data_IF_114136505672
#
_entry.id   IF_114136505672
#
_cell.length_a   1.000
_cell.length_b   1.000
_cell.length_c   1.000
_cell.angle_alpha   90.00
_cell.angle_beta   90.00
_cell.angle_gamma   90.00
#
_symmetry.space_group_name_H-M   'P 1'
#
loop_
_entity.id
_entity.type
_entity.pdbx_description
1 polymer ?
#
# COMPACT_ATOMS: atom_id res chain seq x y z
N UNK A 1 21.31 19.08 -0.42
CA UNK A 1 21.70 17.44 -0.14
C UNK A 1 21.77 17.25 -0.75
N UNK A 2 21.48 16.92 -2.41
CA UNK A 2 21.83 15.92 -3.42
C UNK A 2 23.29 16.02 -3.85
N UNK A 3 23.76 17.09 -3.46
CA UNK A 3 25.44 17.31 -3.47
C UNK A 3 26.08 17.13 -2.65
N UNK A 4 25.57 16.28 -1.38
CA UNK A 4 26.44 15.98 -0.08
C UNK A 4 26.21 14.74 0.06
N UNK A 5 25.04 14.15 -0.53
CA UNK A 5 24.51 12.41 -0.41
C UNK A 5 23.88 12.07 -1.67
N UNK A 6 24.54 11.19 -2.46
CA UNK A 6 24.08 10.44 -3.16
C UNK A 6 23.77 8.66 -2.98
N UNK A 7 22.89 8.40 -1.79
CA UNK A 7 22.43 7.94 -1.54
C UNK A 7 21.08 7.34 -1.48
N UNK A 8 20.12 6.34 -1.66
CA UNK A 8 18.85 6.30 -1.49
C UNK A 8 18.53 7.22 -0.36
N UNK A 9 18.76 7.08 0.57
CA UNK A 9 18.90 7.65 2.01
C UNK A 9 18.14 9.35 1.65
N UNK A 10 18.77 9.76 0.47
CA UNK A 10 18.61 11.02 0.37
C UNK A 10 17.11 11.34 -0.41
N UNK A 11 16.68 10.43 -0.79
CA UNK A 11 15.26 10.07 -1.72
C UNK A 11 14.80 10.49 -0.53
N UNK A 12 14.33 9.51 0.88
CA UNK A 12 13.53 10.16 1.94
C UNK A 12 13.77 11.03 2.16
N UNK A 13 14.74 11.82 2.44
CA UNK A 13 15.13 13.04 2.71
C UNK A 13 14.53 14.02 1.94
N UNK A 14 14.28 13.73 0.55
CA UNK A 14 14.53 14.83 -0.24
C UNK A 14 12.68 15.19 -0.54
N UNK A 15 12.31 14.23 -0.18
CA UNK A 15 10.16 14.12 0.44
C UNK A 15 9.74 13.96 1.32
N UNK A 16 10.08 15.55 2.19
CA UNK A 16 9.06 15.65 3.83
C UNK A 16 7.82 15.28 3.66
N UNK A 17 7.06 14.23 5.16
CA UNK A 17 5.97 14.35 5.14
C UNK A 17 4.95 15.64 5.22
N UNK A 18 5.51 16.77 5.67
CA UNK A 18 4.90 17.92 5.47
C UNK A 18 4.52 18.05 4.01
N UNK A 19 5.40 18.22 3.10
CA UNK A 19 5.00 18.13 1.98
C UNK A 19 3.86 17.36 0.96
N UNK A 20 3.97 16.55 1.31
CA UNK A 20 2.52 15.00 1.10
C UNK A 20 1.12 15.98 1.70
N UNK A 21 1.67 16.59 3.04
CA UNK A 21 0.19 17.11 3.55
C UNK A 21 -0.05 18.12 2.74
N UNK A 22 0.50 18.91 2.74
CA UNK A 22 0.41 20.14 1.95
C UNK A 22 -0.34 19.88 1.03
N UNK A 23 0.02 19.27 -0.06
CA UNK A 23 0.00 18.76 -1.47
C UNK A 23 -1.79 18.28 -1.47
N UNK A 24 -1.88 16.90 -0.32
CA UNK A 24 -2.97 16.02 -0.04
C UNK A 24 -4.41 17.47 0.32
N UNK A 25 -3.83 18.27 1.40
CA UNK A 25 -4.37 19.37 1.61
C UNK A 25 -5.07 20.58 0.61
N UNK A 26 -4.17 20.68 -0.02
CA UNK A 26 -4.78 21.73 -1.42
C UNK A 26 -5.33 20.88 -2.38
N UNK A 27 -4.89 19.75 -2.85
CA UNK A 27 -6.25 19.21 -3.88
C UNK A 27 -7.28 19.03 -3.25
N UNK A 28 -7.77 18.74 -1.77
CA UNK A 28 -8.79 18.49 -1.28
C UNK A 28 -9.74 19.92 -1.08
N UNK A 29 -8.96 20.88 -1.16
CA UNK A 29 -10.03 22.39 -1.52
C UNK A 29 -9.87 22.78 -2.79
N UNK A 30 -9.08 22.43 -3.68
CA UNK A 30 -9.40 22.75 -5.29
C UNK A 30 -10.91 22.05 -5.34
N UNK A 31 -10.74 19.93 -5.02
CA UNK A 31 -11.86 19.61 -5.32
C UNK A 31 -12.92 19.67 -4.97
N UNK A 32 -12.94 20.05 -3.54
CA UNK A 32 -13.98 20.73 -2.51
C UNK A 32 -15.10 22.42 -3.60
N UNK A 33 -14.08 23.29 -3.87
CA UNK A 33 -14.82 24.10 -4.90
C UNK A 33 -15.02 23.81 -6.04
N UNK A 34 -14.45 22.43 -6.32
CA UNK A 34 -14.97 21.94 -8.47
C UNK A 34 -16.05 21.56 -7.96
N UNK A 35 -16.46 21.23 -6.75
CA UNK A 35 -17.92 20.53 -6.09
C UNK A 35 -17.39 18.31 -6.59
N UNK A 36 -16.22 18.30 -6.73
CA UNK A 36 -15.94 17.17 -7.43
C UNK A 36 -15.02 15.86 -6.19
N UNK A 37 -15.51 14.86 -6.25
CA UNK A 37 -15.02 13.76 -5.52
C UNK A 37 -13.74 13.49 -5.55
N UNK A 38 -12.96 13.08 -4.55
CA UNK A 38 -11.03 13.12 -4.31
C UNK A 38 -11.08 11.49 -3.99
N UNK A 39 -10.12 10.89 -4.74
CA UNK A 39 -9.16 9.66 -3.99
C UNK A 39 -7.88 9.99 -4.28
N UNK A 40 -7.32 10.15 -2.90
CA UNK A 40 -5.80 10.10 -2.50
C UNK A 40 -5.36 8.61 -2.66
N UNK A 41 -4.41 8.52 -3.61
CA UNK A 41 -3.39 7.45 -3.61
C UNK A 41 -2.38 7.71 -2.58
N UNK A 42 -1.92 6.11 -2.57
CA UNK A 42 -0.65 6.11 -1.75
C UNK A 42 -0.52 7.15 -0.40
N UNK A 43 -1.23 7.29 0.19
CA UNK A 43 -0.80 8.23 1.72
C UNK A 43 -0.21 7.19 2.70
N UNK A 44 1.17 8.42 2.55
CA UNK A 44 2.26 8.08 3.70
C UNK A 44 2.53 8.30 4.74
N UNK A 45 1.46 9.31 4.93
CA UNK A 45 2.34 10.59 6.10
C UNK A 45 0.77 10.37 7.31
N UNK A 46 1.07 11.04 8.38
CA UNK A 46 0.02 11.70 9.13
C UNK A 46 -0.34 12.56 9.15
N UNK A 47 0.23 13.74 8.22
CA UNK A 47 -0.26 15.26 7.40
C UNK A 47 -1.25 15.06 6.13
N UNK A 48 -1.21 13.95 5.37
CA UNK A 48 -2.13 13.55 4.27
C UNK A 48 -3.05 12.89 5.37
N UNK A 49 -2.85 12.22 6.53
CA UNK A 49 -4.10 11.51 6.38
C UNK A 49 -4.76 12.13 7.29
N UNK A 50 -4.25 13.37 8.49
CA UNK A 50 -5.08 14.08 9.03
C UNK A 50 -6.13 15.32 7.75
N UNK A 51 -5.50 15.82 6.90
CA UNK A 51 -6.17 16.25 5.83
C UNK A 51 -7.16 16.15 5.58
N UNK A 52 -6.86 14.18 5.32
CA UNK A 52 -8.56 13.60 4.99
C UNK A 52 -9.65 13.09 5.90
N UNK A 53 -8.78 12.97 6.91
CA UNK A 53 -9.41 12.90 7.90
C UNK A 53 -10.31 14.07 8.26
N UNK A 54 -10.43 15.02 8.67
CA UNK A 54 -10.67 16.26 8.60
C UNK A 54 -11.94 16.60 7.68
N UNK A 55 -11.55 16.51 6.27
CA UNK A 55 -12.56 16.98 4.99
C UNK A 55 -13.80 15.64 5.29
N UNK A 56 -13.19 14.44 5.77
CA UNK A 56 -14.31 13.30 5.57
C UNK A 56 -15.86 13.82 7.00
N UNK A 57 -14.92 14.03 7.97
CA UNK A 57 -15.38 14.90 8.83
C UNK A 57 -16.71 16.20 9.02
N UNK A 58 -16.23 16.67 7.79
CA UNK A 58 -16.92 17.79 7.28
C UNK A 58 -17.75 17.03 6.19
N UNK A 59 -18.15 16.27 6.29
CA UNK A 59 -18.82 15.36 4.80
C UNK A 59 -18.38 15.36 3.66
N UNK A 60 -16.98 15.92 3.19
CA UNK A 60 -16.52 15.97 1.77
C UNK A 60 -16.24 14.47 0.75
N UNK A 61 -16.59 14.23 -0.34
CA UNK A 61 -16.25 12.93 -0.69
C UNK A 61 -14.89 12.65 -0.82
N UNK A 62 -14.22 12.52 0.15
CA UNK A 62 -12.82 12.37 -0.06
C UNK A 62 -12.60 10.93 0.52
N UNK A 63 -11.63 10.13 0.21
CA UNK A 63 -11.27 9.06 0.49
C UNK A 63 -9.44 9.19 -0.52
N UNK A 64 -8.93 7.79 1.17
CA UNK A 64 -7.42 7.69 0.86
C UNK A 64 -7.30 6.52 0.89
N UNK A 65 -5.96 6.49 0.28
CA UNK A 65 -5.40 4.73 -0.07
C UNK A 65 -4.12 4.50 0.55
N UNK A 66 -3.48 4.31 2.11
CA UNK A 66 -2.47 3.73 2.09
C UNK A 66 -1.99 2.38 1.39
N UNK A 67 -0.35 2.44 1.07
CA UNK A 67 0.04 1.35 0.63
C UNK A 67 0.14 0.20 1.43
N UNK A 68 0.43 -0.78 1.51
CA UNK A 68 0.74 -2.49 2.46
C UNK A 68 2.01 -2.12 2.67
N UNK A 69 3.19 -1.34 1.55
CA UNK A 69 4.68 -1.00 2.06
C UNK A 69 4.62 -0.13 2.89
N UNK A 70 3.66 1.59 2.92
CA UNK A 70 3.75 2.10 3.93
C UNK A 70 3.19 1.77 5.40
N UNK A 71 2.57 0.82 5.49
CA UNK A 71 2.22 0.20 6.33
C UNK A 71 2.93 -0.15 7.61
N UNK A 72 3.89 -1.50 6.71
CA UNK A 72 4.82 -2.45 7.64
C UNK A 72 6.24 -2.07 6.88
N UNK A 73 7.28 -1.46 6.03
CA UNK A 73 8.04 -1.12 6.08
C UNK A 73 8.14 0.43 6.31
N UNK A 74 9.32 0.89 7.17
CA UNK A 74 9.66 2.13 7.81
C UNK A 74 11.53 2.76 6.97
N UNK A 75 11.19 4.05 7.42
CA UNK A 75 12.38 4.79 6.78
C UNK A 75 13.94 4.30 6.90
N UNK A 76 13.92 3.25 7.81
CA UNK A 76 15.18 2.28 8.06
C UNK A 76 15.93 1.66 7.03
N UNK A 77 14.48 1.26 6.07
CA UNK A 77 15.16 0.30 5.13
C UNK A 77 16.31 1.26 3.75
N UNK A 78 16.35 2.54 4.17
CA UNK A 78 16.90 3.24 3.59
C UNK A 78 18.54 3.29 3.92
N UNK A 79 18.75 3.45 5.24
CA UNK A 79 20.15 2.68 5.74
C UNK A 79 20.64 1.65 5.51
N UNK A 80 20.11 0.99 5.38
CA UNK A 80 20.70 -0.53 5.39
C UNK A 80 22.07 -0.65 4.02
N UNK A 81 23.31 -1.23 4.54
CA UNK A 81 24.45 -1.07 4.27
C UNK A 81 25.00 -1.17 2.61
N UNK A 82 24.15 -2.09 2.66
CA UNK A 82 24.12 -2.89 1.02
C UNK A 82 23.38 -1.76 0.00
N UNK A 83 23.69 -1.28 -0.45
CA UNK A 83 23.29 -0.03 -1.15
C UNK A 83 22.39 -0.70 -2.24
N UNK A 84 22.02 -1.79 -2.73
CA UNK A 84 20.99 -2.56 -3.87
C UNK A 84 19.97 -3.07 -2.82
N UNK A 85 19.99 -3.29 -1.56
CA UNK A 85 18.88 -3.51 -0.47
C UNK A 85 18.03 -1.88 -0.40
N UNK A 86 19.03 -0.88 -0.15
CA UNK A 86 18.30 0.12 -0.03
C UNK A 86 17.30 0.87 -1.37
N UNK A 87 18.17 0.32 -2.09
CA UNK A 87 17.81 1.55 -3.62
C UNK A 87 16.21 0.51 -3.97
N UNK A 88 16.36 -0.38 -3.95
CA UNK A 88 14.78 -1.47 -4.06
C UNK A 88 13.56 -1.09 -3.33
N UNK A 89 13.48 -0.33 -2.32
CA UNK A 89 12.78 0.42 -1.59
C UNK A 89 12.63 1.75 -2.03
N UNK A 90 13.49 1.90 -2.79
CA UNK A 90 13.15 3.37 -2.78
C UNK A 90 12.13 3.53 -3.87
N UNK A 91 10.85 4.36 -3.71
CA UNK A 91 9.60 4.23 -4.46
C UNK A 91 9.15 6.11 -3.69
N UNK A 92 7.95 6.81 -4.33
CA UNK A 92 7.36 7.62 -4.11
C UNK A 92 5.82 7.56 -3.99
N UNK A 93 5.36 8.07 -2.74
CA UNK A 93 6.07 8.49 -1.67
C UNK A 93 7.04 7.95 -0.62
N UNK A 94 7.88 7.96 -0.61
CA UNK A 94 9.02 7.22 0.53
C UNK A 94 8.47 6.45 1.78
N UNK A 95 9.10 5.43 2.53
CA UNK A 95 8.58 5.09 4.05
C UNK A 95 8.91 6.29 4.89
N UNK A 96 8.40 6.39 5.41
CA UNK A 96 8.41 6.95 7.19
C UNK A 96 8.61 6.34 8.16
N UNK A 97 8.87 7.24 9.41
CA UNK A 97 8.73 6.35 10.37
C UNK A 97 7.78 5.78 11.18
N UNK A 98 7.64 5.10 12.24
CA UNK A 98 6.53 4.49 12.25
C UNK A 98 5.62 5.01 13.34
N UNK A 99 6.11 6.39 14.04
CA UNK A 99 4.36 7.50 14.03
C UNK A 99 4.24 7.63 12.91
N UNK A 100 4.39 7.43 11.16
CA UNK A 100 3.27 7.62 10.21
C UNK A 100 2.35 6.07 10.04
N UNK A 101 3.54 5.18 10.19
CA UNK A 101 2.64 4.03 10.23
C UNK A 101 1.34 3.70 11.24
N UNK A 102 1.62 4.16 12.45
CA UNK A 102 0.51 3.91 14.00
C UNK A 102 -0.68 4.96 13.06
N UNK A 103 -0.10 5.85 12.52
CA UNK A 103 -1.42 6.96 11.89
C UNK A 103 -2.31 6.31 10.93
N UNK A 104 -1.81 5.74 10.21
CA UNK A 104 -2.06 5.06 8.75
C UNK A 104 -3.09 4.23 9.15
N UNK A 105 -2.22 3.29 10.09
CA UNK A 105 -3.13 2.06 10.81
C UNK A 105 -4.63 2.53 11.60
N UNK A 106 -4.72 3.58 12.47
CA UNK A 106 -5.67 4.64 13.04
C UNK A 106 -6.59 4.80 11.67
N UNK A 107 -6.08 5.00 11.49
CA UNK A 107 -6.99 5.96 9.74
C UNK A 107 -7.85 4.55 8.87
N UNK A 108 -7.24 3.33 9.19
CA UNK A 108 -7.60 2.20 8.94
C UNK A 108 -8.96 1.75 9.39
N UNK A 109 -8.09 1.64 10.79
CA UNK A 109 -9.72 1.39 11.77
C UNK A 109 -10.65 2.30 12.05
N UNK A 110 -10.74 3.68 11.78
CA UNK A 110 -11.39 4.53 11.81
C UNK A 110 -12.11 4.80 10.97
N UNK A 111 -11.78 3.80 9.76
CA UNK A 111 -13.01 4.41 8.70
C UNK A 111 -12.23 5.72 7.74
N UNK A 112 -11.45 6.72 8.19
CA UNK A 112 -11.08 7.80 7.25
C UNK A 112 -10.24 7.43 6.73
N UNK A 113 -9.18 6.09 6.53
CA UNK A 113 -8.75 5.61 4.91
C UNK A 113 -9.51 4.65 4.52
N UNK A 114 -9.86 4.41 3.67
CA UNK A 114 -10.86 3.33 3.30
C UNK A 114 -10.59 2.18 2.45
N UNK A 115 -9.04 1.65 1.87
CA UNK A 115 -8.75 1.04 1.05
C UNK A 115 -7.45 0.83 1.03
N UNK A 116 -6.45 -0.15 0.75
CA UNK A 116 -5.44 -0.47 1.07
C UNK A 116 -4.95 -1.05 -0.35
N UNK A 117 -3.93 -0.58 -1.24
CA UNK A 117 -3.30 -1.02 -2.49
C UNK A 117 -1.68 -1.50 -2.02
N UNK A 118 -1.20 -1.22 -3.35
CA UNK A 118 0.40 -1.57 -3.53
C UNK A 118 0.97 -0.76 -4.14
N UNK A 119 0.47 -0.08 -5.00
CA UNK A 119 0.87 0.78 -6.46
C UNK A 119 1.98 0.00 -6.95
N UNK A 120 2.16 -1.24 -7.35
CA UNK A 120 2.73 -2.35 -7.76
C UNK A 120 3.42 -1.64 -9.31
N UNK A 121 4.98 -1.23 -9.20
CA UNK A 121 5.65 -0.60 -9.77
C UNK A 121 7.03 -0.83 -9.95
N UNK A 122 7.50 -2.23 -10.76
CA UNK A 122 8.26 -2.96 -10.47
C UNK A 122 9.67 -2.83 -11.14
N UNK A 123 10.90 -2.75 -10.77
CA UNK A 123 12.11 -2.24 -11.16
C UNK A 123 13.17 -3.73 -10.86
N UNK A 124 13.69 -3.89 -12.18
CA UNK A 124 14.52 -5.10 -11.69
C UNK A 124 16.04 -3.93 -10.97
N UNK A 125 16.72 -5.23 -10.44
CA UNK A 125 18.25 -4.75 -9.44
C UNK A 125 19.01 -4.05 -10.22
N UNK A 126 19.07 -4.55 -11.39
CA UNK A 126 19.99 -3.80 -12.48
C UNK A 126 19.41 -2.42 -13.01
N UNK A 127 17.84 -2.33 -12.92
CA UNK A 127 17.37 -0.98 -13.27
C UNK A 127 17.31 0.24 -12.16
N UNK A 128 17.97 -0.58 -10.71
CA UNK A 128 17.46 0.56 -9.67
C UNK A 128 19.24 0.83 -9.91
N UNK A 129 19.76 0.52 -10.24
CA UNK A 129 21.42 0.62 -10.15
C UNK A 129 21.91 1.48 -11.41
N UNK A 130 20.77 2.28 -12.20
CA UNK A 130 20.92 3.88 -12.56
C UNK A 130 20.95 4.74 -11.43
N UNK A 131 20.86 4.89 -10.49
CA UNK A 131 20.98 5.53 -9.61
C UNK A 131 22.63 5.70 -8.59
N UNK A 132 23.28 4.41 -9.24
CA UNK A 132 24.15 4.55 -8.49
C UNK A 132 25.18 6.06 -8.85
N UNK A 133 25.27 6.43 -7.51
CA UNK A 133 25.99 7.78 -7.12
C UNK A 133 25.30 8.99 -7.76
N UNK A 134 24.02 8.58 -8.11
CA UNK A 134 22.58 10.21 -8.02
C UNK A 134 21.28 9.07 -7.74
N UNK A 135 21.07 9.18 -6.42
CA UNK A 135 19.79 9.08 -6.40
C UNK A 135 18.22 9.40 -7.21
N UNK A 136 18.78 10.39 -7.70
CA UNK A 136 17.68 11.24 -8.18
C UNK A 136 17.33 10.44 -9.24
N UNK A 137 18.15 9.29 -9.96
CA UNK A 137 18.31 8.75 -10.86
C UNK A 137 17.87 6.95 -10.53
N UNK A 138 17.22 6.93 -9.51
CA UNK A 138 16.72 5.74 -9.17
C UNK A 138 15.22 5.39 -9.51
N UNK A 139 15.04 4.44 -10.67
CA UNK A 139 13.56 4.21 -10.44
C UNK A 139 12.39 3.87 -9.61
N UNK A 140 11.92 4.90 -9.28
CA UNK A 140 10.83 4.96 -7.77
C UNK A 140 9.74 4.29 -8.63
N UNK A 141 9.42 2.95 -7.35
CA UNK A 141 8.46 1.73 -7.16
C UNK A 141 9.39 0.48 -6.65
N UNK A 142 8.02 -0.24 -5.80
CA UNK A 142 8.31 -1.28 -5.53
C UNK A 142 6.72 -2.47 -5.80
N UNK A 143 7.31 -3.73 -5.97
CA UNK A 143 6.51 -4.55 -6.16
C UNK A 143 6.04 -5.00 -4.53
N UNK A 144 4.71 -5.86 -4.79
CA UNK A 144 4.03 -6.19 -4.01
C UNK A 144 2.21 -6.52 -3.70
N UNK A 145 2.08 -6.93 -4.85
CA UNK A 145 1.04 -7.00 -5.69
C UNK A 145 0.68 -8.75 -4.84
N UNK A 146 1.10 -9.96 -5.02
CA UNK A 146 0.96 -11.17 -4.66
C UNK A 146 1.27 -10.56 -2.92
N UNK A 147 1.97 -9.80 -2.18
CA UNK A 147 2.05 -9.72 -1.02
C UNK A 147 1.40 -9.08 0.52
N UNK A 148 0.10 -7.79 -1.01
CA UNK A 148 -0.80 -7.48 -0.17
C UNK A 148 -1.80 -7.42 0.62
N UNK A 149 -2.24 -8.80 0.41
CA UNK A 149 -3.59 -9.55 0.88
C UNK A 149 -2.76 -10.38 2.38
N UNK A 150 -1.77 -11.19 2.34
CA UNK A 150 -1.42 -12.01 3.82
C UNK A 150 -0.38 -11.20 4.42
N UNK A 151 0.34 -10.44 4.23
CA UNK A 151 1.12 -9.09 4.69
C UNK A 151 -0.37 -8.30 5.53
N UNK A 152 -1.42 -7.72 5.32
CA UNK A 152 -2.13 -6.98 5.47
C UNK A 152 -3.02 -8.25 6.68
N UNK A 153 -3.53 -9.42 6.32
CA UNK A 153 -3.67 -10.08 7.34
C UNK A 153 -2.86 -10.65 8.53
N UNK A 154 -1.56 -11.01 8.26
CA UNK A 154 -0.92 -10.89 9.67
C UNK A 154 -0.42 -9.52 10.34
N UNK A 155 -0.59 -8.69 9.90
CA UNK A 155 -0.55 -7.16 10.40
C UNK A 155 -1.67 -6.57 10.39
N UNK A 156 -2.62 -6.80 10.24
CA UNK A 156 -3.87 -6.40 10.28
C UNK A 156 -4.42 -7.14 11.48
N UNK A 157 -4.94 -8.27 10.62
CA UNK A 157 -5.95 -8.95 11.21
C UNK A 157 -5.68 -9.84 12.80
N UNK A 158 -4.42 -10.49 12.21
CA UNK A 158 -3.42 -11.46 13.22
C UNK A 158 -2.90 -10.67 14.59
N UNK A 159 -2.79 -9.35 14.76
CA UNK A 159 -2.51 -8.00 15.69
C UNK A 159 -3.60 -7.82 16.01
N UNK A 160 -5.12 -7.97 15.54
CA UNK A 160 -6.10 -7.38 16.10
C UNK A 160 -6.08 -5.95 16.08
N UNK A 161 -5.70 -5.36 14.97
CA UNK A 161 -5.63 -4.38 14.42
C UNK A 161 -7.03 -3.80 13.61
N UNK A 162 -7.07 -5.15 12.76
CA UNK A 162 -8.52 -4.93 11.40
C UNK A 162 -9.36 -6.45 12.23
N UNK A 163 -10.73 -6.46 12.22
CA UNK A 163 -11.22 -7.29 12.35
C UNK A 163 -11.09 -8.35 10.81
N UNK A 164 -11.68 -9.65 10.47
CA UNK A 164 -11.96 -9.77 9.16
C UNK A 164 -12.98 -9.54 8.26
N UNK A 165 -13.58 -8.07 8.95
CA UNK A 165 -14.61 -8.02 7.93
C UNK A 165 -14.34 -6.64 7.57
N UNK A 166 -13.29 -5.67 8.31
CA UNK A 166 -12.57 -4.68 8.09
C UNK A 166 -11.74 -5.07 7.09
N UNK A 167 -11.05 -6.21 7.09
CA UNK A 167 -9.32 -6.74 5.96
C UNK A 167 -10.66 -6.43 5.10
N UNK A 168 -11.99 -7.41 4.36
CA UNK A 168 -12.56 -7.55 3.37
C UNK A 168 -13.28 -5.68 2.99
N UNK A 169 -13.75 -5.03 3.92
CA UNK A 169 -13.89 -3.67 3.38
C UNK A 169 -12.63 -3.25 2.99
N UNK A 170 -11.86 -3.08 3.05
CA UNK A 170 -10.70 -2.29 2.66
C UNK A 170 -10.08 -2.81 1.43
N UNK A 171 -10.54 -4.23 1.14
CA UNK A 171 -9.24 -4.95 0.42
C UNK A 171 -10.14 -4.86 -0.89
N UNK A 172 -11.46 -4.98 -1.04
CA UNK A 172 -12.64 -5.38 -1.97
C UNK A 172 -13.76 -4.20 -1.77
N UNK A 173 -14.57 -4.39 -0.74
CA UNK A 173 -16.11 -3.65 -1.13
C UNK A 173 -16.00 -2.23 -0.77
N UNK A 174 -15.12 -1.54 -0.05
CA UNK A 174 -15.16 -0.19 -0.20
C UNK A 174 -14.31 0.71 -1.70
N UNK A 175 -13.89 -0.32 -2.32
CA UNK A 175 -13.41 0.37 -3.23
C UNK A 175 -14.55 -0.19 -4.62
N UNK A 176 -15.11 -1.18 -4.73
CA UNK A 176 -16.26 -1.20 -5.25
C UNK A 176 -17.07 -0.19 -5.09
N UNK A 177 -17.65 -0.14 -4.14
CA UNK A 177 -18.47 1.93 -3.94
C UNK A 177 -18.20 2.74 -4.14
N UNK A 178 -16.67 2.72 -4.40
CA UNK A 178 -16.09 4.31 -4.19
C UNK A 178 -15.98 3.89 -5.97
N UNK A 179 -15.70 3.15 -6.82
CA UNK A 179 -15.78 3.16 -8.19
C UNK A 179 -17.12 2.98 -8.81
N UNK A 180 -18.28 2.70 -8.36
CA UNK A 180 -19.36 2.64 -8.50
C UNK A 180 -20.10 1.18 -8.81
N UNK A 181 -18.87 0.28 -8.23
CA UNK A 181 -19.05 -1.33 -9.48
C UNK A 181 -20.23 -2.28 -8.11
N UNK A 182 -20.10 -1.76 -6.93
CA UNK A 182 -21.34 -2.74 -6.04
C UNK A 182 -22.61 -2.18 -6.21
N UNK A 183 -23.46 -3.27 -6.19
CA UNK A 183 -23.05 -4.56 -5.39
C UNK A 183 -22.73 -5.40 -6.48
N UNK A 184 -22.25 -5.31 -7.57
CA UNK A 184 -21.74 -6.44 -9.31
C UNK A 184 -20.51 -6.59 -8.44
N UNK A 185 -19.87 -6.17 -7.90
CA UNK A 185 -18.12 -6.45 -7.19
C UNK A 185 -18.50 -6.14 -5.93
N UNK A 186 -17.60 -6.35 -5.18
CA UNK A 186 -17.17 -6.35 -3.66
C UNK A 186 -18.33 -6.68 -2.66
N UNK A 187 -19.26 -7.91 -3.01
CA UNK A 187 -20.12 -8.15 -2.27
C UNK A 187 -20.23 -10.08 -2.93
N UNK A 188 -20.94 -10.87 -1.75
CA UNK A 188 -21.50 -12.33 -2.14
C UNK A 188 -22.66 -12.39 -2.02
N UNK A 189 -23.75 -12.07 -3.21
CA UNK A 189 -24.96 -12.10 -3.58
C UNK A 189 -25.47 -12.69 -4.53
N UNK A 190 -26.90 -13.00 -4.49
CA UNK A 190 -26.71 -13.32 -6.35
C UNK A 190 -27.13 -12.22 -7.21
N UNK A 191 -26.65 -12.71 -8.36
CA UNK A 191 -26.42 -11.69 -8.97
C UNK A 191 -24.94 -10.41 -9.19
N UNK A 192 -24.18 -11.00 -7.75
CA UNK A 192 -22.90 -10.42 -8.00
C UNK A 192 -22.18 -11.36 -9.23
N UNK A 193 -20.87 -11.06 -9.48
CA UNK A 193 -20.09 -11.56 -10.01
C UNK A 193 -18.98 -12.63 -8.82
N UNK A 194 -19.25 -14.10 -9.54
CA UNK A 194 -18.19 -14.46 -8.42
C UNK A 194 -16.85 -14.34 -8.29
N UNK A 195 -16.72 -13.31 -7.80
CA UNK A 195 -15.27 -13.08 -7.70
C UNK A 195 -14.53 -13.47 -6.03
N UNK A 196 -14.59 -14.21 -5.89
CA UNK A 196 -13.80 -15.28 -4.45
C UNK A 196 -13.17 -15.67 -4.03
N UNK A 197 -12.34 -15.18 -2.75
CA UNK A 197 -11.28 -15.91 -2.40
C UNK A 197 -11.70 -16.36 -1.09
N UNK A 198 -11.46 -17.97 -0.95
CA UNK A 198 -11.78 -18.57 -0.15
C UNK A 198 -10.04 -18.66 0.58
N UNK A 199 -10.41 -18.24 1.68
CA UNK A 199 -8.86 -17.97 2.74
C UNK A 199 -8.66 -18.92 4.12
N UNK A 200 -8.32 -19.43 3.84
CA UNK A 200 -7.04 -19.97 4.95
C UNK A 200 -6.27 -19.09 5.78
N UNK A 201 -7.00 -18.88 7.38
CA UNK A 201 -6.22 -17.91 8.27
C UNK A 201 -5.00 -18.57 9.17
N UNK A 202 -5.09 -20.02 8.83
CA UNK A 202 -3.78 -21.02 9.29
C UNK A 202 -2.84 -21.06 8.19
N UNK A 203 -2.54 -21.03 7.00
CA UNK A 203 -1.97 -21.28 6.78
C UNK A 203 -0.44 -20.19 6.53
N UNK A 204 0.62 -20.73 6.11
CA UNK A 204 1.74 -19.70 6.58
C UNK A 204 2.76 -20.01 5.11
N UNK A 205 3.75 -18.87 5.02
CA UNK A 205 4.70 -19.28 4.14
C UNK A 205 5.75 -17.91 4.31
N UNK A 206 6.82 -18.36 3.94
CA UNK A 206 8.04 -17.24 4.04
C UNK A 206 7.71 -16.49 2.89
N UNK A 207 7.95 -14.88 2.59
CA UNK A 207 7.97 -14.80 1.26
C UNK A 207 9.44 -14.19 0.71
N UNK A 208 9.24 -14.51 -0.53
CA UNK A 208 10.39 -15.26 -1.19
C UNK A 208 10.61 -14.55 -2.96
N UNK A 209 11.63 -13.80 -3.10
CA UNK A 209 11.16 -13.67 -4.90
C UNK A 209 10.98 -15.04 -5.48
N UNK A 210 12.01 -16.01 -5.44
CA UNK A 210 11.27 -17.49 -6.02
C UNK A 210 10.50 -17.87 -5.38
N UNK A 211 9.46 -17.62 -5.16
CA UNK A 211 8.18 -18.15 -4.51
C UNK A 211 6.95 -17.37 -5.35
N UNK A 212 7.13 -16.25 -6.07
CA UNK A 212 6.05 -15.22 -6.58
C UNK A 212 6.28 -15.51 -7.99
N UNK A 213 5.13 -15.72 -8.75
CA UNK A 213 4.77 -15.27 -10.39
C UNK A 213 5.69 -14.47 -10.78
N UNK A 214 5.70 -13.31 -9.89
CA UNK A 214 6.69 -11.92 -10.27
C UNK A 214 7.85 -12.19 -11.13
N UNK A 215 8.46 -11.51 -11.95
CA UNK A 215 9.68 -11.65 -12.88
C UNK A 215 10.26 -11.08 -12.10
N UNK A 216 10.36 -10.51 -11.61
CA UNK A 216 11.19 -9.49 -10.76
C UNK A 216 12.24 -10.39 -9.85
N UNK A 217 13.34 -9.96 -9.81
CA UNK A 217 14.43 -10.54 -9.08
C UNK A 217 14.49 -10.65 -7.54
N UNK A 218 14.00 -9.89 -6.95
CA UNK A 218 13.74 -9.26 -5.32
C UNK A 218 12.04 -9.65 -5.12
N UNK A 219 12.02 -9.51 -4.13
CA UNK A 219 10.74 -8.82 -2.92
C UNK A 219 11.56 -7.92 -1.81
N UNK A 220 10.66 -6.86 -1.94
CA UNK A 220 10.48 -5.74 -0.48
C UNK A 220 10.40 -6.26 0.41
N UNK A 221 9.00 -7.64 0.72
CA UNK A 221 9.01 -8.47 1.79
C UNK A 221 9.72 -9.18 1.81
N UNK A 222 11.29 -9.69 1.33
CA UNK A 222 11.77 -10.73 1.36
C UNK A 222 12.26 -11.39 3.04
N UNK A 223 11.79 -12.30 3.12
CA UNK A 223 12.08 -13.33 4.38
C UNK A 223 11.09 -12.54 5.15
N UNK A 224 10.12 -11.52 5.34
CA UNK A 224 8.98 -12.03 6.18
C UNK A 224 8.14 -13.22 5.95
N UNK A 225 7.75 -13.70 7.38
CA UNK A 225 6.59 -14.84 7.74
C UNK A 225 5.21 -14.12 7.60
N UNK A 226 4.53 -14.79 6.92
CA UNK A 226 3.12 -14.57 6.72
C UNK A 226 2.24 -15.80 7.30
N UNK A 227 1.16 -15.13 8.07
CA UNK A 227 0.11 -16.27 8.12
C UNK A 227 -1.41 -15.95 7.46
N UNK A 228 -2.39 -16.79 7.03
CA UNK A 228 -3.43 -16.27 6.63
C UNK A 228 -3.08 -16.04 4.89
N UNK A 229 -3.15 -17.31 4.47
CA UNK A 229 -2.98 -17.35 2.64
C UNK A 229 -4.45 -17.24 2.09
N UNK A 230 -4.77 -17.41 0.87
CA UNK A 230 -5.91 -17.89 0.06
C UNK A 230 -6.03 -19.13 -0.42
N UNK A 231 -6.33 -19.84 -0.54
CA UNK A 231 -6.92 -21.43 -0.72
C UNK A 231 -7.60 -21.61 -2.29
N UNK A 232 -8.27 -21.22 -2.39
CA UNK A 232 -8.77 -20.76 -3.77
C UNK A 232 -9.23 -19.10 -3.71
N UNK A 233 -8.73 -19.23 -5.12
CA UNK A 233 -9.32 -17.77 -5.73
C UNK A 233 -10.35 -17.98 -7.00
N UNK A 234 -11.32 -17.78 -6.93
CA UNK A 234 -12.54 -17.45 -8.35
C UNK A 234 -12.20 -16.08 -8.82
N UNK A 235 -12.55 -15.95 -10.32
CA UNK A 235 -12.49 -14.91 -11.25
C UNK A 235 -13.77 -15.04 -12.07
N UNK A 236 -15.20 -14.62 -12.20
CA UNK A 236 -16.14 -14.88 -12.50
C UNK A 236 -16.68 -16.20 -12.71
N UNK A 237 -16.33 -17.33 -11.29
CA UNK A 237 -16.92 -18.44 -10.83
C UNK A 237 -15.86 -19.54 -11.60
N UNK A 238 -14.97 -19.26 -12.36
CA UNK A 238 -13.83 -20.07 -12.44
C UNK A 238 -12.63 -20.03 -11.47
N UNK A 239 -11.78 -20.98 -11.22
CA UNK A 239 -10.74 -21.28 -10.48
C UNK A 239 -9.99 -20.78 -10.92
N UNK A 240 -9.17 -19.55 -10.43
CA UNK A 240 -8.12 -18.90 -10.98
C UNK A 240 -6.45 -19.54 -10.38
N UNK A 241 -6.58 -19.62 -9.33
CA UNK A 241 -5.80 -20.37 -8.08
C UNK A 241 -6.16 -21.42 -7.38
N UNK A 242 -5.80 -22.59 -7.29
CA UNK A 242 -5.83 -23.52 -6.29
C UNK A 242 -4.55 -23.94 -5.78
N UNK A 243 -4.36 -24.26 -4.32
CA UNK A 243 -3.44 -24.31 -3.74
C UNK A 243 -3.34 -25.17 -2.42
#
# INVERSE_FOLDING_TARGET
WAAGNPGPEAHAYSRPSQVEGEATNRAIMIADMAGAPLYVVHVSCEEAHEAIRRARMLGKRVWGEPLIQHLTLDESEYFHPDWDHAARRVMSPPFRNQKHQDSLWAGLQSGSLSVVATDHCAFTTEQKRFGVGDFTKIPNGTGGLEDRMPMLWTHGVNTGRLTPKEFVAVTSTNIAKILNCYPKKGAILVGADADIVVWDPAKEKTITAGSQQSAIDYNVFEGKHVKGLPRFTLSRGYVAVHD
#
